data_IF_604247126922
#
_entry.id   IF_604247126922
#
_cell.length_a   1.000
_cell.length_b   1.000
_cell.length_c   1.000
_cell.angle_alpha   90.00
_cell.angle_beta   90.00
_cell.angle_gamma   90.00
#
_symmetry.space_group_name_H-M   'P 1'
#
loop_
_entity.id
_entity.type
_entity.pdbx_description
1 polymer ?
#
# COMPACT_ATOMS: atom_id res chain seq x y z
N UNK A 1 -3.72 18.68 -64.94
CA UNK A 1 -4.14 19.55 -63.61
C UNK A 1 -4.41 19.00 -62.83
N UNK A 2 -3.69 17.99 -62.17
CA UNK A 2 -4.02 16.90 -61.36
C UNK A 2 -4.23 17.59 -59.74
N UNK A 3 -5.05 16.97 -59.09
CA UNK A 3 -5.15 18.10 -57.40
C UNK A 3 -5.44 16.14 -57.05
N UNK A 4 -4.69 16.16 -55.87
CA UNK A 4 -3.80 14.99 -55.42
C UNK A 4 -5.20 15.23 -53.77
N UNK A 5 -6.27 15.09 -53.33
CA UNK A 5 -6.78 14.78 -52.16
C UNK A 5 -6.08 14.15 -51.49
N UNK A 6 -5.15 14.96 -50.13
CA UNK A 6 -4.65 13.76 -49.06
C UNK A 6 -5.72 13.71 -48.23
N UNK A 7 -5.61 12.14 -47.82
CA UNK A 7 -7.10 11.49 -46.98
C UNK A 7 -6.25 11.90 -45.53
N UNK A 8 -6.60 12.78 -44.57
CA UNK A 8 -6.17 12.92 -43.21
C UNK A 8 -6.95 11.77 -42.76
N UNK A 9 -6.46 10.53 -42.56
CA UNK A 9 -6.66 9.59 -41.18
C UNK A 9 -6.20 10.30 -39.98
N UNK A 10 -7.32 10.43 -39.16
CA UNK A 10 -7.20 10.90 -37.93
C UNK A 10 -6.48 10.11 -36.98
N UNK A 11 -5.04 9.88 -36.87
CA UNK A 11 -4.49 9.62 -35.55
C UNK A 11 -4.44 9.76 -34.38
N UNK A 12 -5.35 10.14 -33.41
CA UNK A 12 -5.35 10.03 -32.32
C UNK A 12 -4.01 10.31 -31.74
N UNK A 13 -3.64 11.25 -31.33
CA UNK A 13 -2.06 11.47 -30.98
C UNK A 13 -1.84 10.63 -29.81
N UNK A 14 -1.11 10.01 -29.48
CA UNK A 14 -0.19 9.05 -28.15
C UNK A 14 -0.62 9.94 -27.16
N UNK A 15 -0.87 11.15 -27.47
CA UNK A 15 -1.10 12.15 -25.63
C UNK A 15 -2.85 11.39 -25.69
N UNK A 16 -3.37 11.56 -26.75
CA UNK A 16 -5.05 11.22 -26.38
C UNK A 16 -5.37 10.62 -25.99
N UNK A 17 -4.77 9.21 -26.26
CA UNK A 17 -4.71 7.89 -25.62
C UNK A 17 -4.45 7.87 -24.11
N UNK A 18 -3.17 8.46 -24.06
CA UNK A 18 -2.86 8.33 -22.82
C UNK A 18 -3.33 9.50 -21.62
N UNK A 19 -4.16 9.88 -22.81
CA UNK A 19 -4.89 11.37 -21.59
C UNK A 19 -6.20 10.45 -21.17
N UNK A 20 -6.72 9.72 -22.49
CA UNK A 20 -7.77 8.64 -22.36
C UNK A 20 -8.09 7.68 -21.69
N UNK A 21 -6.73 6.75 -21.21
CA UNK A 21 -6.29 6.01 -20.59
C UNK A 21 -5.79 6.33 -19.37
N UNK A 22 -6.00 7.61 -18.55
CA UNK A 22 -5.70 7.97 -17.55
C UNK A 22 -6.92 8.92 -16.99
N UNK A 23 -8.12 9.34 -17.92
CA UNK A 23 -9.32 9.30 -17.87
C UNK A 23 -10.82 7.87 -17.30
N UNK A 24 -10.04 6.49 -18.00
CA UNK A 24 -10.27 5.75 -17.54
C UNK A 24 -9.76 4.77 -16.40
N UNK A 25 -8.59 5.47 -15.88
CA UNK A 25 -8.39 4.86 -14.62
C UNK A 25 -8.09 5.55 -13.57
N UNK A 26 -9.39 6.87 -13.96
CA UNK A 26 -9.85 7.51 -12.34
C UNK A 26 -10.40 6.71 -11.64
N UNK A 27 -10.00 6.41 -10.68
CA UNK A 27 -10.69 5.58 -9.32
C UNK A 27 -11.86 6.18 -9.08
N UNK A 28 -12.90 6.06 -9.51
CA UNK A 28 -14.08 7.15 -8.87
C UNK A 28 -13.45 6.67 -7.04
N UNK A 29 -13.22 8.24 -6.67
CA UNK A 29 -13.55 8.22 -5.11
C UNK A 29 -15.01 8.47 -4.41
N UNK A 30 -15.50 7.78 -3.08
CA UNK A 30 -16.64 8.18 -2.76
C UNK A 30 -16.02 7.86 -1.04
N UNK A 31 -17.05 8.32 -0.63
CA UNK A 31 -17.63 8.21 0.91
C UNK A 31 -18.16 7.17 1.09
N UNK A 32 -18.30 5.76 1.27
CA UNK A 32 -18.90 5.00 2.13
C UNK A 32 -19.05 4.77 3.72
N UNK A 33 -20.35 4.32 3.77
CA UNK A 33 -20.58 4.18 5.74
C UNK A 33 -20.49 2.42 5.99
N UNK A 34 -19.21 2.20 6.15
CA UNK A 34 -19.22 0.97 6.93
C UNK A 34 -19.68 0.20 8.09
N UNK A 35 -20.49 -0.39 8.45
CA UNK A 35 -21.15 -0.04 9.84
C UNK A 35 -21.90 0.94 10.23
N UNK A 36 -21.05 1.72 11.18
CA UNK A 36 -21.23 3.20 11.58
C UNK A 36 -20.17 4.46 11.19
N UNK A 37 -19.16 4.07 10.60
CA UNK A 37 -17.90 4.16 10.13
C UNK A 37 -17.86 4.64 8.91
N UNK A 38 -18.14 5.99 8.28
CA UNK A 38 -17.66 6.73 7.18
C UNK A 38 -16.33 6.55 6.61
N UNK A 39 -16.10 6.15 5.77
CA UNK A 39 -14.76 5.46 4.92
C UNK A 39 -14.43 6.25 3.59
N UNK A 40 -13.51 6.75 3.04
CA UNK A 40 -13.35 7.95 2.09
C UNK A 40 -12.63 6.25 1.22
N UNK A 41 -12.99 6.00 0.36
CA UNK A 41 -12.37 5.37 -0.86
C UNK A 41 -11.94 5.46 -2.28
N UNK A 42 -11.53 4.21 -2.95
CA UNK A 42 -11.40 4.71 -4.19
C UNK A 42 -10.89 3.28 -4.72
N UNK A 43 -11.77 2.84 -5.80
CA UNK A 43 -11.84 1.66 -6.64
C UNK A 43 -11.54 2.04 -7.84
N UNK A 44 -10.67 0.85 -8.45
CA UNK A 44 -9.70 0.81 -9.53
C UNK A 44 -10.44 -0.54 -10.24
N UNK A 45 -11.50 -0.65 -11.13
CA UNK A 45 -11.83 -1.79 -11.62
C UNK A 45 -10.80 -2.45 -12.17
N UNK A 46 -10.36 -3.96 -12.54
CA UNK A 46 -9.69 -4.68 -12.63
C UNK A 46 -10.55 -5.07 -14.13
N UNK A 47 -9.48 -5.95 -15.23
CA UNK A 47 -9.79 -6.40 -16.12
C UNK A 47 -10.18 -8.19 -15.95
N UNK A 48 -9.78 -8.36 -14.69
CA UNK A 48 -9.55 -10.19 -14.64
C UNK A 48 -10.39 -10.42 -13.74
N UNK A 49 -10.85 -11.82 -13.17
CA UNK A 49 -12.19 -12.01 -12.52
C UNK A 49 -11.65 -12.83 -11.03
N UNK A 50 -10.02 -12.16 -11.08
CA UNK A 50 -9.32 -12.54 -9.36
C UNK A 50 -10.25 -11.55 -8.81
N UNK A 51 -10.09 -11.72 -7.00
CA UNK A 51 -10.31 -11.08 -5.63
C UNK A 51 -9.31 -9.79 -6.04
N UNK A 52 -10.41 -8.66 -5.26
CA UNK A 52 -9.64 -7.19 -5.47
C UNK A 52 -8.23 -7.21 -4.55
N UNK A 53 -7.53 -6.46 -4.86
CA UNK A 53 -6.00 -6.12 -3.64
C UNK A 53 -6.53 -4.85 -3.08
N UNK A 54 -6.71 -5.08 -1.68
CA UNK A 54 -6.92 -3.94 -0.73
C UNK A 54 -5.52 -3.38 -0.35
N UNK A 55 -5.30 -2.21 -0.58
CA UNK A 55 -4.13 -1.52 -0.66
C UNK A 55 -4.08 -0.44 1.13
N UNK A 56 -3.41 -1.51 1.90
CA UNK A 56 -2.97 -0.47 3.45
C UNK A 56 -1.59 0.73 2.83
N UNK A 57 -2.13 1.93 3.33
CA UNK A 57 -1.02 2.98 3.51
C UNK A 57 -0.13 3.08 4.27
N UNK A 58 0.69 3.67 4.34
CA UNK A 58 1.71 4.14 5.75
C UNK A 58 1.09 4.83 6.51
N UNK A 59 1.57 5.29 7.54
CA UNK A 59 1.31 6.35 8.36
C UNK A 59 1.19 7.38 7.86
N UNK A 60 -0.04 8.52 8.28
CA UNK A 60 -0.37 9.78 7.85
C UNK A 60 -0.70 10.06 5.80
N UNK A 61 -0.21 8.68 5.09
CA UNK A 61 -0.63 8.69 3.93
C UNK A 61 -2.15 7.89 3.57
N UNK A 62 -2.45 9.12 2.16
CA UNK A 62 -3.13 9.22 1.95
C UNK A 62 -3.77 8.26 0.67
N UNK A 63 -4.79 7.72 0.22
CA UNK A 63 -4.96 6.88 -0.74
C UNK A 63 -4.90 7.44 -2.40
N UNK A 64 -4.00 8.67 -2.38
CA UNK A 64 -3.84 9.05 -3.59
C UNK A 64 -2.39 8.54 -3.63
N UNK A 65 -1.36 8.63 -2.43
CA UNK A 65 -0.17 7.99 -2.60
C UNK A 65 0.30 6.36 -3.50
N UNK A 66 -0.51 5.80 -3.67
CA UNK A 66 -0.43 4.96 -4.59
C UNK A 66 -0.90 5.15 -5.95
N UNK A 67 -0.82 6.46 -6.26
CA UNK A 67 -1.41 6.92 -8.14
C UNK A 67 -0.17 6.33 -8.74
N UNK A 68 1.43 6.45 -8.62
CA UNK A 68 2.68 5.96 -9.03
C UNK A 68 2.33 4.46 -8.86
N UNK A 69 2.05 4.09 -7.81
CA UNK A 69 2.32 2.25 -7.92
C UNK A 69 0.58 1.82 -8.88
N UNK A 70 -0.48 1.87 -8.29
CA UNK A 70 -1.38 2.01 -9.46
C UNK A 70 -1.24 1.93 -11.35
N UNK A 71 -0.26 2.70 -11.46
CA UNK A 71 0.17 2.94 -12.72
C UNK A 71 0.91 1.88 -13.34
N UNK A 72 1.33 1.52 -12.85
CA UNK A 72 2.87 0.47 -13.01
C UNK A 72 1.69 -1.16 -12.75
N UNK A 73 0.51 -1.04 -11.33
CA UNK A 73 0.40 -2.30 -11.50
C UNK A 73 -0.33 -2.98 -12.88
N UNK A 74 -0.64 -4.40 -12.74
CA UNK A 74 -1.19 -4.73 -14.00
C UNK A 74 -2.97 -4.28 -14.32
N UNK A 75 -2.93 -3.77 -15.00
CA UNK A 75 -4.70 -3.76 -15.23
C UNK A 75 -5.57 -4.87 -14.75
N UNK A 76 -5.21 -5.79 -14.74
CA UNK A 76 -6.24 -6.87 -14.53
C UNK A 76 -6.86 -6.69 -13.24
N UNK A 77 -6.08 -6.60 -12.47
CA UNK A 77 -6.11 -6.87 -11.06
C UNK A 77 -7.25 -5.28 -10.60
N UNK A 78 -7.97 -5.60 -9.75
CA UNK A 78 -9.29 -4.58 -9.35
C UNK A 78 -8.21 -4.41 -7.97
N UNK A 79 -8.38 -2.63 -7.74
CA UNK A 79 -7.68 -2.46 -6.91
C UNK A 79 -8.61 -1.67 -5.68
N UNK A 80 -8.77 -1.81 -4.32
CA UNK A 80 -9.75 -1.27 -3.85
C UNK A 80 -8.69 -0.59 -2.86
N UNK A 81 -8.78 1.29 -2.51
CA UNK A 81 -8.08 2.15 -1.80
C UNK A 81 -9.16 2.27 -0.99
N UNK A 82 -8.19 3.14 0.59
CA UNK A 82 -8.90 3.23 1.52
C UNK A 82 -8.29 4.83 2.23
N UNK A 83 -9.10 5.75 3.05
CA UNK A 83 -8.39 6.54 3.86
C UNK A 83 -8.61 6.06 5.53
N UNK A 84 -7.38 5.43 6.04
CA UNK A 84 -8.08 5.01 7.65
C UNK A 84 -8.84 6.54 8.56
N UNK A 85 -9.57 5.91 9.26
CA UNK A 85 -10.54 7.31 9.98
C UNK A 85 -9.84 8.12 10.69
N UNK A 86 -10.17 9.16 10.27
CA UNK A 86 -9.07 10.61 10.75
C UNK A 86 -8.18 10.76 9.86
N UNK A 87 -7.92 9.99 8.77
CA UNK A 87 -6.48 10.25 7.50
C UNK A 87 -6.80 10.74 6.24
N UNK A 88 -6.32 11.27 5.50
CA UNK A 88 -7.01 11.48 4.06
C UNK A 88 -8.07 12.30 4.04
N UNK A 89 -9.20 11.79 3.51
CA UNK A 89 -10.64 12.36 3.08
C UNK A 89 -11.30 11.34 4.11
N UNK A 90 -10.93 10.55 4.65
CA UNK A 90 -11.86 10.25 5.75
C UNK A 90 -12.20 10.59 7.72
N UNK A 91 -13.24 10.70 7.62
CA UNK A 91 -13.48 11.82 8.83
C UNK A 91 -13.15 11.20 10.15
N UNK A 92 -12.61 11.73 11.01
CA UNK A 92 -11.99 11.49 12.44
C UNK A 92 -13.12 11.10 13.13
N UNK A 93 -12.57 9.75 13.73
CA UNK A 93 -13.32 9.18 15.01
C UNK A 93 -13.57 9.34 15.99
N UNK A 94 -14.68 9.43 17.24
CA UNK A 94 -14.55 9.95 18.09
C UNK A 94 -13.27 9.37 19.36
N UNK A 95 -12.88 8.25 19.09
CA UNK A 95 -12.20 7.49 19.87
C UNK A 95 -11.00 6.71 19.15
N UNK A 96 -9.86 6.56 19.38
CA UNK A 96 -9.09 5.75 18.91
C UNK A 96 -9.46 4.64 18.60
N UNK A 97 -8.69 4.12 17.34
CA UNK A 97 -9.14 2.73 17.04
C UNK A 97 -7.57 1.38 17.09
N UNK A 98 -7.53 0.64 17.24
CA UNK A 98 -6.67 -0.66 17.21
C UNK A 98 -6.38 -1.45 15.81
N UNK A 99 -5.38 -1.90 15.66
CA UNK A 99 -5.18 -2.53 14.56
C UNK A 99 -6.25 -3.69 13.89
N UNK A 100 -7.12 -4.35 14.44
CA UNK A 100 -8.07 -5.35 15.27
C UNK A 100 -9.44 -4.30 14.70
N UNK A 101 -9.75 -3.58 15.16
CA UNK A 101 -11.05 -2.69 14.60
C UNK A 101 -10.63 -2.42 13.09
N UNK A 102 -9.53 -2.23 12.83
CA UNK A 102 -9.21 -1.75 11.09
C UNK A 102 -9.86 -3.02 10.75
N UNK A 103 -9.12 -3.85 10.99
CA UNK A 103 -9.00 -5.43 10.18
C UNK A 103 -10.57 -5.51 10.04
N UNK A 104 -11.48 -5.21 11.03
CA UNK A 104 -12.85 -5.50 11.06
C UNK A 104 -13.68 -4.73 10.07
N UNK A 105 -12.63 -3.73 9.73
CA UNK A 105 -13.49 -2.85 8.95
C UNK A 105 -13.59 -2.74 7.67
N UNK A 106 -11.86 -3.63 7.32
CA UNK A 106 -12.20 -3.61 6.02
C UNK A 106 -12.57 -4.98 5.78
N UNK A 107 -13.03 -6.28 6.63
CA UNK A 107 -14.19 -7.16 6.40
C UNK A 107 -15.63 -6.86 5.88
N UNK A 108 -15.88 -5.63 6.96
CA UNK A 108 -16.67 -4.88 6.19
C UNK A 108 -17.71 -4.31 5.53
N UNK A 109 -16.21 -3.37 4.32
CA UNK A 109 -15.88 -3.00 3.58
C UNK A 109 -16.01 -3.81 2.38
N UNK A 110 -15.42 -5.34 2.68
CA UNK A 110 -15.75 -5.76 1.18
C UNK A 110 -16.87 -6.63 1.14
N UNK A 111 -17.36 -6.67 2.54
CA UNK A 111 -19.29 -6.54 2.41
C UNK A 111 -19.80 -6.11 1.66
N UNK A 112 -19.68 -4.57 2.16
CA UNK A 112 -20.42 -3.38 1.10
C UNK A 112 -20.06 -3.81 0.12
N UNK A 113 -18.95 -4.07 -0.48
CA UNK A 113 -18.60 -3.80 -2.30
C UNK A 113 -18.98 -5.09 -2.93
N UNK A 114 -19.00 -6.22 -2.13
CA UNK A 114 -19.80 -7.80 -2.54
C UNK A 114 -18.36 -8.67 -2.83
N UNK A 115 -17.54 -8.50 -1.96
CA UNK A 115 -16.51 -9.13 -2.37
C UNK A 115 -16.73 -10.36 -1.09
N UNK A 116 -15.89 -11.68 -1.34
CA UNK A 116 -16.08 -12.61 -0.14
C UNK A 116 -14.58 -12.46 0.24
N UNK A 117 -13.26 -12.50 -0.95
CA UNK A 117 -12.42 -12.65 -0.21
C UNK A 117 -11.33 -11.13 -1.07
N UNK A 118 -10.66 -10.96 -0.51
CA UNK A 118 -9.51 -9.97 -1.21
C UNK A 118 -7.90 -10.44 -0.99
N UNK A 119 -7.09 -9.96 -1.37
CA UNK A 119 -5.57 -9.62 -1.70
C UNK A 119 -5.52 -8.60 -0.71
N UNK A 120 -4.31 -8.56 0.01
CA UNK A 120 -3.76 -7.15 0.81
C UNK A 120 -2.23 -6.96 0.63
N UNK A 121 -1.76 -5.96 0.29
CA UNK A 121 -0.77 -5.06 0.63
C UNK A 121 -0.96 -3.96 1.27
N UNK A 122 0.15 -3.98 2.40
CA UNK A 122 0.33 -3.16 2.88
C UNK A 122 2.25 -2.59 2.79
N UNK A 123 1.99 -1.54 3.26
CA UNK A 123 2.94 -0.44 3.78
C UNK A 123 3.69 -0.37 4.50
N UNK A 124 4.49 -0.17 5.25
CA UNK A 124 5.27 0.50 6.55
C UNK A 124 3.98 0.30 7.47
N UNK A 125 3.39 1.24 8.32
CA UNK A 125 2.33 1.21 9.08
C UNK A 125 1.41 0.15 8.54
N UNK A 126 0.78 0.44 7.57
CA UNK A 126 -0.22 -0.74 6.41
C UNK A 126 0.11 -2.08 6.53
N UNK A 127 1.40 -2.12 6.57
CA UNK A 127 1.96 -3.75 6.86
C UNK A 127 1.34 -4.44 7.91
N UNK A 128 1.72 -3.22 8.96
CA UNK A 128 1.14 -4.39 10.12
C UNK A 128 -0.81 -4.45 10.10
N UNK A 129 -1.69 -3.43 9.85
CA UNK A 129 -2.37 -3.63 9.26
C UNK A 129 -2.86 -5.18 8.23
N UNK A 130 -2.34 -5.30 7.07
CA UNK A 130 -2.30 -5.53 6.76
C UNK A 130 -2.07 -7.44 7.00
N UNK A 131 -0.90 -7.84 8.00
CA UNK A 131 -0.70 -8.94 9.06
C UNK A 131 -1.97 -8.97 9.78
N UNK A 132 -2.43 -7.96 10.96
CA UNK A 132 -3.89 -8.12 11.46
C UNK A 132 -5.18 -8.62 10.42
N UNK A 133 -5.42 -8.13 9.80
CA UNK A 133 -6.17 -8.42 8.29
C UNK A 133 -6.31 -9.97 7.98
N UNK A 134 -5.10 -10.54 7.82
CA UNK A 134 -4.70 -11.65 7.52
C UNK A 134 -4.53 -12.69 8.97
N UNK A 135 -4.37 -12.61 9.45
CA UNK A 135 -4.37 -12.94 11.31
C UNK A 135 -5.82 -13.09 11.60
N UNK A 136 -6.94 -11.83 11.66
CA UNK A 136 -7.86 -12.10 11.85
C UNK A 136 -9.24 -12.44 11.37
N UNK A 137 -8.89 -12.03 10.23
CA UNK A 137 -9.85 -12.11 8.91
C UNK A 137 -9.50 -12.94 7.99
N UNK A 138 -9.07 -14.56 8.64
CA UNK A 138 -8.22 -15.36 7.64
C UNK A 138 -9.15 -16.05 6.18
N UNK A 139 -10.45 -15.99 6.77
CA UNK A 139 -11.63 -16.79 5.24
C UNK A 139 -11.52 -15.59 4.17
N UNK A 140 -11.29 -14.41 4.73
CA UNK A 140 -11.63 -13.10 3.89
C UNK A 140 -10.25 -12.40 3.02
N UNK A 141 -8.92 -13.03 3.74
CA UNK A 141 -7.65 -12.77 3.02
C UNK A 141 -6.92 -14.24 2.45
N UNK A 142 -6.84 -14.04 1.33
CA UNK A 142 -6.25 -15.20 0.23
C UNK A 142 -4.82 -15.07 0.12
N UNK A 143 -4.38 -13.27 -0.60
CA UNK A 143 -2.08 -13.05 -0.09
C UNK A 143 -2.31 -11.74 0.50
N UNK A 144 -0.92 -11.80 0.87
CA UNK A 144 -0.52 -11.02 1.55
C UNK A 144 0.55 -10.38 0.59
N UNK A 145 0.82 -9.23 1.12
CA UNK A 145 2.40 -8.53 0.12
C UNK A 145 2.37 -7.70 1.13
N UNK A 146 3.69 -7.55 2.13
CA UNK A 146 4.46 -6.79 2.73
C UNK A 146 5.34 -6.26 2.36
N UNK A 147 5.33 -4.37 2.40
CA UNK A 147 6.73 -3.84 1.94
C UNK A 147 6.80 -2.89 2.78
N UNK A 148 8.23 -2.94 2.93
CA UNK A 148 9.16 -2.20 4.15
C UNK A 148 8.56 -2.04 5.61
N UNK A 149 7.89 -3.12 6.38
CA UNK A 149 7.27 -3.08 7.10
C UNK A 149 7.82 -4.17 8.45
N UNK A 150 7.43 -4.36 9.67
CA UNK A 150 8.09 -4.68 10.37
C UNK A 150 6.66 -5.30 11.27
N UNK A 151 7.17 -6.07 12.60
CA UNK A 151 6.62 -6.90 13.37
C UNK A 151 5.48 -6.16 14.10
N UNK A 152 5.91 -4.53 14.15
CA UNK A 152 5.44 -3.91 15.58
C UNK A 152 6.45 -3.76 16.26
N UNK A 153 5.91 -3.48 17.62
CA UNK A 153 6.74 -2.88 18.65
C UNK A 153 8.11 -4.23 19.31
N UNK A 154 8.14 -5.15 18.72
CA UNK A 154 8.69 -6.13 19.02
C UNK A 154 9.77 -6.30 18.11
N UNK A 155 9.82 -5.34 16.56
CA UNK A 155 10.90 -5.40 15.55
C UNK A 155 11.92 -4.58 15.85
N UNK A 156 13.14 -5.10 15.40
CA UNK A 156 14.40 -3.94 15.83
C UNK A 156 14.69 -2.65 15.12
N UNK A 157 14.36 -2.07 15.98
CA UNK A 157 13.92 -0.41 16.16
C UNK A 157 14.88 0.58 15.06
N UNK A 158 13.99 1.38 14.46
CA UNK A 158 14.95 2.92 13.49
C UNK A 158 15.73 3.20 14.82
N UNK A 159 16.97 3.87 13.74
CA UNK A 159 17.43 4.95 14.43
C UNK A 159 16.93 5.93 15.54
N UNK A 160 16.93 6.22 16.49
CA UNK A 160 16.43 7.07 17.63
C UNK A 160 15.95 8.38 16.65
N UNK A 161 16.16 9.00 16.02
CA UNK A 161 16.65 10.17 15.02
C UNK A 161 15.66 9.78 14.10
N UNK A 162 15.15 8.99 13.66
CA UNK A 162 14.02 8.21 12.56
C UNK A 162 13.05 8.14 13.53
N UNK A 163 12.69 7.81 14.33
CA UNK A 163 11.55 7.32 15.30
C UNK A 163 11.34 8.63 15.91
N UNK A 164 11.83 10.21 16.46
CA UNK A 164 11.24 10.93 16.88
C UNK A 164 10.40 12.01 15.27
N UNK A 165 11.76 11.65 13.98
CA UNK A 165 11.04 12.31 13.55
C UNK A 165 9.22 11.73 12.68
N UNK A 166 9.48 10.11 13.23
CA UNK A 166 8.09 10.14 12.92
C UNK A 166 6.70 10.29 13.97
N UNK A 167 7.24 10.77 14.61
CA UNK A 167 6.48 10.98 15.85
C UNK A 167 5.32 12.33 15.35
N UNK A 168 5.79 12.91 14.67
CA UNK A 168 5.11 13.71 13.93
C UNK A 168 5.02 14.14 12.40
N UNK A 169 3.59 14.64 12.24
CA UNK A 169 3.08 14.41 10.53
C UNK A 169 4.23 15.57 9.43
N UNK A 170 4.86 16.31 10.10
CA UNK A 170 5.53 17.85 9.72
C UNK A 170 6.31 17.37 8.27
N UNK A 171 6.57 16.05 7.69
CA UNK A 171 6.66 15.45 6.80
C UNK A 171 6.12 15.77 5.81
N UNK A 172 4.89 15.64 6.00
CA UNK A 172 3.53 16.08 5.10
C UNK A 172 3.14 17.21 5.00
N UNK A 173 3.87 18.49 5.82
CA UNK A 173 2.68 19.30 6.24
C UNK A 173 4.02 20.62 5.31
N UNK A 174 5.30 20.41 5.73
CA UNK A 174 6.07 21.19 5.03
C UNK A 174 7.40 20.53 3.78
N UNK A 175 7.20 20.80 2.70
CA UNK A 175 7.66 20.48 1.61
C UNK A 175 9.57 20.44 1.70
N UNK A 176 10.27 21.79 2.32
CA UNK A 176 11.26 22.34 2.53
C UNK A 176 11.87 21.71 3.47
N UNK A 177 11.05 20.87 4.65
CA UNK A 177 11.37 20.50 5.67
C UNK A 177 11.82 18.81 5.10
N UNK A 178 10.73 18.24 4.17
CA UNK A 178 10.84 17.16 3.79
C UNK A 178 11.80 16.67 3.33
N UNK A 179 12.52 17.76 2.02
CA UNK A 179 13.33 17.70 1.44
C UNK A 179 14.93 17.53 1.71
N UNK A 180 14.59 18.15 3.24
CA UNK A 180 16.07 18.28 3.79
C UNK A 180 16.42 17.00 4.51
N UNK A 181 14.85 16.05 5.01
CA UNK A 181 15.36 15.08 5.86
C UNK A 181 15.12 13.71 4.91
N UNK A 182 15.02 13.68 3.72
CA UNK A 182 14.20 12.96 2.67
C UNK A 182 15.26 11.50 2.78
N UNK A 183 16.31 12.21 2.18
CA UNK A 183 17.78 10.73 2.05
C UNK A 183 17.67 10.50 3.20
N UNK A 184 18.28 10.96 4.46
CA UNK A 184 18.50 10.33 5.78
C UNK A 184 17.23 9.18 6.41
N UNK A 185 15.66 10.06 6.15
CA UNK A 185 14.78 9.23 7.13
C UNK A 185 14.39 8.08 5.92
N UNK A 186 14.28 7.84 4.56
CA UNK A 186 14.08 7.00 4.01
C UNK A 186 14.34 6.28 2.78
N UNK A 187 16.36 7.15 2.66
CA UNK A 187 17.16 5.84 2.18
C UNK A 187 16.89 5.76 0.25
N UNK A 188 17.49 5.26 0.61
CA UNK A 188 17.67 4.41 -1.40
C UNK A 188 17.31 5.48 -2.46
N UNK A 189 16.46 5.99 -2.83
CA UNK A 189 16.54 6.60 -4.08
C UNK A 189 16.14 8.00 -3.84
N UNK A 190 15.42 8.35 -2.43
CA UNK A 190 15.96 9.97 -1.62
C UNK A 190 17.01 9.96 -1.23
N UNK A 191 18.51 9.27 -1.44
CA UNK A 191 19.58 9.82 -1.06
C UNK A 191 19.91 10.64 -2.07
N UNK A 192 19.46 10.00 -3.20
CA UNK A 192 20.15 10.72 -4.38
C UNK A 192 19.14 11.80 -5.31
N UNK A 193 17.53 11.64 -5.40
CA UNK A 193 16.99 13.05 -5.49
C UNK A 193 15.59 12.96 -3.87
N UNK A 194 16.25 14.17 -2.99
CA UNK A 194 15.16 14.41 -2.11
C UNK A 194 14.52 15.15 -2.74
N UNK A 195 14.00 15.77 -3.52
CA UNK A 195 13.22 16.76 -4.58
C UNK A 195 12.34 15.34 -4.80
N UNK A 196 12.47 14.79 -5.28
CA UNK A 196 11.32 13.88 -6.95
C UNK A 196 10.70 13.00 -5.08
N UNK A 197 11.23 12.55 -3.84
CA UNK A 197 10.43 12.38 -2.93
C UNK A 197 9.13 13.59 -2.14
N UNK A 198 9.88 14.92 -1.70
CA UNK A 198 8.87 15.94 -1.29
C UNK A 198 7.62 16.13 -2.57
N UNK A 199 8.51 16.46 -3.85
CA UNK A 199 7.11 16.35 -4.69
C UNK A 199 6.20 15.13 -4.82
N UNK A 200 6.70 13.61 -4.77
CA UNK A 200 5.59 12.65 -4.49
C UNK A 200 4.80 13.19 -3.34
N UNK A 201 5.42 13.17 -2.45
CA UNK A 201 4.65 13.08 -1.15
C UNK A 201 3.72 14.18 -0.70
N UNK A 202 4.12 15.41 -1.33
CA UNK A 202 3.16 16.57 -1.13
C UNK A 202 2.07 16.48 -2.29
N UNK A 203 2.41 16.28 -3.19
CA UNK A 203 1.48 15.80 -4.36
C UNK A 203 0.21 15.18 -4.37
N UNK A 204 0.63 13.67 -3.80
CA UNK A 204 -0.11 12.53 -3.63
C UNK A 204 -0.84 12.54 -2.29
N UNK A 205 -0.13 13.17 -1.64
CA UNK A 205 -0.60 12.94 0.08
C UNK A 205 -1.81 13.92 0.39
N UNK A 206 -3.20 13.76 0.60
CA UNK A 206 -3.81 14.44 1.54
C UNK A 206 -4.01 14.58 2.69
N UNK A 207 -3.39 15.76 3.64
CA UNK A 207 -2.92 15.37 4.74
C UNK A 207 -4.74 16.08 5.56
N UNK A 208 -4.37 14.84 6.61
CA UNK A 208 -5.41 14.83 7.45
C UNK A 208 -5.28 15.65 8.74
N UNK A 209 -6.75 15.81 9.94
CA UNK A 209 -6.14 15.95 10.82
C UNK A 209 -4.84 15.17 11.27
N UNK A 210 -4.21 16.39 11.92
CA UNK A 210 -3.33 16.06 13.17
C UNK A 210 -3.71 15.12 14.26
N UNK A 211 -4.65 14.99 14.49
CA UNK A 211 -5.57 13.62 15.20
C UNK A 211 -5.28 12.40 14.86
N UNK A 212 -5.52 12.18 13.36
CA UNK A 212 -5.68 10.74 13.13
C UNK A 212 -4.71 10.44 12.71
N UNK A 213 -3.42 11.07 13.08
CA UNK A 213 -2.01 10.82 12.73
C UNK A 213 -1.70 10.03 13.98
N UNK A 214 -2.01 11.16 15.21
CA UNK A 214 -2.11 10.40 16.26
C UNK A 214 -2.94 8.93 16.78
N UNK A 215 -3.87 8.56 16.34
CA UNK A 215 -4.43 7.95 16.40
C UNK A 215 -3.83 6.53 15.55
N UNK A 216 -3.13 7.18 14.60
CA UNK A 216 -2.36 5.93 14.17
C UNK A 216 -1.21 5.47 14.29
N UNK A 217 -0.76 6.42 15.57
CA UNK A 217 0.78 6.19 15.99
C UNK A 217 0.21 5.43 17.37
N UNK A 218 -1.20 5.59 18.17
CA UNK A 218 -1.73 4.86 18.98
C UNK A 218 -1.96 3.58 18.75
N UNK A 219 -2.36 3.23 17.39
CA UNK A 219 -2.60 1.65 17.02
C UNK A 219 -1.03 1.39 16.72
N UNK A 220 -0.32 1.51 16.50
CA UNK A 220 1.08 0.82 16.61
C UNK A 220 1.72 0.71 17.80
N UNK A 221 1.28 1.95 18.59
CA UNK A 221 1.86 1.38 19.89
C UNK A 221 1.48 0.10 20.67
N UNK A 222 2.01 -0.41 21.10
CA UNK A 222 1.82 -1.85 22.13
C UNK A 222 1.28 -3.32 20.73
N UNK A 223 1.51 -2.70 19.78
CA UNK A 223 0.72 -3.98 18.64
C UNK A 223 1.84 -4.46 18.38
N UNK A 224 1.98 -6.18 18.18
CA UNK A 224 3.03 -6.92 17.66
C UNK A 224 2.37 -8.35 16.70
N UNK A 225 2.93 -8.54 15.92
CA UNK A 225 2.69 -9.65 15.28
C UNK A 225 3.56 -10.55 15.44
N UNK A 226 4.60 -10.61 16.17
CA UNK A 226 5.45 -11.48 16.34
C UNK A 226 5.29 -12.89 16.63
N UNK A 227 4.98 -13.01 18.11
CA UNK A 227 4.22 -14.24 18.28
C UNK A 227 3.09 -14.97 17.38
N UNK A 228 2.37 -14.27 16.51
CA UNK A 228 1.19 -15.04 16.01
C UNK A 228 1.68 -15.13 14.11
N UNK A 229 2.74 -14.88 13.28
CA UNK A 229 3.06 -14.72 12.63
C UNK A 229 3.55 -16.34 12.15
N UNK A 230 4.04 -17.27 12.44
CA UNK A 230 3.42 -18.70 12.62
C UNK A 230 2.40 -19.34 12.19
N UNK A 231 1.43 -18.65 12.66
CA UNK A 231 -0.50 -19.04 12.25
C UNK A 231 -0.54 -18.23 10.91
N UNK A 232 -0.14 -17.36 10.13
CA UNK A 232 -0.16 -16.49 9.25
C UNK A 232 -0.22 -17.33 8.21
N UNK A 233 -1.42 -18.00 7.64
CA UNK A 233 -1.10 -19.32 6.39
C UNK A 233 -1.11 -18.51 4.97
N UNK A 234 -1.66 -17.55 4.93
CA UNK A 234 -1.40 -17.38 3.58
C UNK A 234 -0.27 -17.02 3.17
N UNK A 235 -0.24 -17.44 1.92
CA UNK A 235 1.08 -17.21 0.78
C UNK A 235 1.21 -15.83 1.30
N UNK A 236 2.24 -14.98 1.25
CA UNK A 236 2.99 -13.49 1.59
C UNK A 236 4.54 -13.99 0.49
N UNK A 237 4.14 -12.42 0.24
CA UNK A 237 5.27 -11.39 -0.48
C UNK A 237 5.78 -11.22 0.48
N UNK A 238 7.16 -10.41 1.30
CA UNK A 238 7.76 -9.71 1.86
C UNK A 238 8.85 -9.06 0.41
N UNK A 239 8.46 -8.16 0.85
CA UNK A 239 9.38 -6.64 0.14
C UNK A 239 10.02 -6.04 0.99
N UNK A 240 11.76 -5.88 0.72
CA UNK A 240 12.59 -5.07 2.17
C UNK A 240 13.55 -4.66 1.30
N UNK A 241 13.64 -3.33 1.39
CA UNK A 241 14.78 -2.21 0.75
C UNK A 241 16.23 -2.56 1.36
N UNK A 242 17.02 -2.78 0.84
CA UNK A 242 18.49 -2.73 1.85
C UNK A 242 19.20 -1.59 2.51
N UNK A 243 18.84 -0.34 1.75
CA UNK A 243 18.99 0.57 2.70
C UNK A 243 17.75 1.52 3.14
N UNK A 244 16.85 1.29 3.93
CA UNK A 244 15.70 1.51 4.66
C UNK A 244 15.97 1.29 6.01
N UNK A 245 16.49 3.00 6.11
CA UNK A 245 16.40 3.53 7.68
C UNK A 245 15.01 3.25 8.48
N UNK A 246 13.87 3.53 7.99
CA UNK A 246 12.31 3.28 8.87
C UNK A 246 12.47 1.80 9.44
N UNK A 247 12.61 1.28 8.50
CA UNK A 247 12.23 -0.12 8.80
C UNK A 247 13.95 -1.54 8.08
N UNK A 248 14.59 -1.52 9.51
CA UNK A 248 15.91 -1.86 8.85
C UNK A 248 15.69 -3.40 8.41
N UNK A 249 16.15 -4.04 6.90
CA UNK A 249 16.52 -4.79 6.27
C UNK A 249 15.92 -6.14 7.20
N UNK A 250 16.80 -6.49 8.29
CA UNK A 250 16.35 -7.44 9.09
C UNK A 250 14.96 -7.55 9.56
N UNK A 251 14.30 -7.06 9.47
CA UNK A 251 12.66 -7.04 9.94
C UNK A 251 12.21 -7.72 8.59
N UNK A 252 12.24 -7.42 7.42
CA UNK A 252 11.88 -8.27 6.16
C UNK A 252 12.09 -9.76 6.52
N UNK A 253 13.58 -9.84 6.58
CA UNK A 253 13.95 -11.48 7.11
C UNK A 253 12.90 -12.28 8.30
N UNK A 254 13.16 -11.66 9.29
CA UNK A 254 12.48 -11.78 10.44
C UNK A 254 10.92 -12.64 10.02
N UNK A 255 10.29 -11.28 9.29
CA UNK A 255 9.34 -11.60 8.37
C UNK A 255 8.89 -13.19 8.07
N UNK A 256 10.14 -12.95 6.62
CA UNK A 256 9.66 -14.14 6.11
C UNK A 256 10.46 -15.66 7.09
N UNK A 257 11.01 -15.60 8.00
CA UNK A 257 11.55 -16.46 8.84
C UNK A 257 10.42 -17.12 9.21
N UNK A 258 9.36 -16.23 9.61
CA UNK A 258 8.59 -17.00 11.12
C UNK A 258 7.11 -17.35 10.02
N UNK A 259 6.76 -16.62 8.70
CA UNK A 259 5.71 -17.38 8.35
C UNK A 259 5.70 -18.02 6.88
N UNK A 260 5.02 -19.23 7.77
CA UNK A 260 5.31 -20.30 6.71
C UNK A 260 5.40 -20.59 5.00
N UNK A 261 4.57 -19.55 4.72
CA UNK A 261 4.32 -19.44 3.60
C UNK A 261 4.69 -18.28 2.63
N UNK A 262 5.84 -17.67 3.55
CA UNK A 262 6.84 -16.27 3.21
C UNK A 262 7.67 -16.38 1.47
N UNK A 263 7.81 -15.62 0.84
CA UNK A 263 8.80 -15.80 -0.04
C UNK A 263 9.37 -14.12 0.22
N UNK A 264 11.06 -14.03 0.12
CA UNK A 264 11.36 -12.72 0.83
C UNK A 264 12.00 -12.48 -0.91
N UNK A 265 11.57 -10.94 -1.15
CA UNK A 265 12.69 -10.20 -1.95
C UNK A 265 13.33 -8.74 -1.60
N UNK A 266 14.27 -9.39 -1.59
CA UNK A 266 15.31 -7.69 -1.30
C UNK A 266 15.56 -7.10 -2.29
N UNK A 267 14.90 -5.84 -2.04
CA UNK A 267 15.77 -4.63 -3.35
C UNK A 267 16.46 -3.61 -3.04
N UNK A 268 17.04 -2.73 -3.90
CA UNK A 268 18.19 -2.06 -4.22
C UNK A 268 17.41 -0.36 -3.92
N UNK A 269 17.41 -0.68 -2.27
CA UNK A 269 16.53 0.88 -2.29
C UNK A 269 16.27 0.86 -1.00
N UNK A 270 14.94 2.67 -0.61
CA UNK A 270 14.69 3.03 0.77
C UNK A 270 13.29 2.33 0.82
N UNK A 271 12.64 2.98 2.31
CA UNK A 271 11.58 2.83 2.35
C UNK A 271 10.37 3.05 1.38
N UNK A 272 10.28 4.01 0.99
CA UNK A 272 9.39 5.17 -0.21
C UNK A 272 9.22 4.13 -1.67
N UNK A 273 9.91 3.02 -2.14
CA UNK A 273 10.60 2.88 -3.11
C UNK A 273 8.88 2.57 -4.12
N UNK A 274 8.62 1.76 -3.41
CA UNK A 274 7.31 1.52 -3.93
C UNK A 274 6.18 2.12 -4.59
N UNK A 275 6.32 3.64 -4.10
CA UNK A 275 5.77 5.04 -5.04
C UNK A 275 6.61 5.51 -5.86
N UNK A 276 7.96 5.63 -5.31
CA UNK A 276 9.16 6.36 -6.31
C UNK A 276 9.43 5.84 -7.72
N UNK A 277 9.61 4.19 -7.42
CA UNK A 277 10.35 3.54 -8.63
C UNK A 277 9.26 1.79 -8.36
N UNK A 278 7.73 2.43 -8.93
CA UNK A 278 6.57 1.43 -8.65
C UNK A 278 7.37 0.43 -10.00
N UNK A 279 7.31 0.55 -11.46
CA UNK A 279 8.52 -0.18 -12.20
C UNK A 279 9.01 -1.24 -11.87
N UNK A 280 10.08 -0.86 -10.57
CA UNK A 280 10.97 -2.30 -9.87
C UNK A 280 10.17 -3.48 -9.34
N UNK A 281 8.82 -2.74 -8.62
CA UNK A 281 7.90 -3.96 -7.52
C UNK A 281 6.73 -4.01 -7.86
N UNK A 282 5.96 -3.57 -9.14
CA UNK A 282 4.49 -3.51 -9.14
C UNK A 282 4.58 -5.00 -10.47
N UNK A 283 5.74 -5.26 -11.08
CA UNK A 283 5.75 -6.77 -12.26
C UNK A 283 5.76 -7.76 -10.87
N UNK A 284 6.39 -7.88 -9.76
CA UNK A 284 6.67 -8.97 -9.12
C UNK A 284 5.73 -9.24 -7.94
N UNK A 285 5.00 -8.05 -7.84
CA UNK A 285 3.57 -8.18 -7.20
C UNK A 285 2.46 -8.37 -8.02
N UNK A 286 2.31 -8.41 -8.99
CA UNK A 286 1.18 -8.50 -9.85
C UNK A 286 1.42 -10.10 -10.36
N UNK A 287 2.75 -10.84 -10.64
CA UNK A 287 2.78 -11.98 -10.69
C UNK A 287 2.46 -12.64 -9.93
N UNK A 288 2.92 -12.22 -8.44
CA UNK A 288 2.74 -12.68 -7.31
C UNK A 288 0.68 -13.12 -6.87
N UNK A 289 0.07 -12.36 -7.31
CA UNK A 289 -1.18 -11.59 -7.11
C UNK A 289 -1.93 -12.65 -8.04
N UNK A 290 -1.46 -12.86 -9.38
CA UNK A 290 -2.04 -13.56 -10.72
C UNK A 290 -1.41 -14.84 -10.66
N UNK A 291 -0.55 -15.41 -9.63
CA UNK A 291 0.13 -16.89 -10.62
C UNK A 291 -1.09 -18.01 -9.84
N UNK A 292 -1.39 -19.08 -10.46
CA UNK A 292 -2.25 -19.70 -10.32
C UNK A 292 -2.24 -20.83 -8.91
N UNK A 293 -2.73 -21.29 -7.67
CA UNK A 293 -2.56 -22.07 -6.84
C UNK A 293 -2.11 -22.83 -7.41
N UNK A 294 -1.00 -24.17 -6.95
CA UNK A 294 -1.14 -25.44 -7.71
C UNK A 294 -2.13 -26.03 -7.16
N UNK A 295 -2.70 -26.76 -7.86
CA UNK A 295 -3.61 -27.53 -7.38
C UNK A 295 -3.73 -28.84 -6.74
N UNK A 296 -4.82 -29.40 -5.90
CA UNK A 296 -4.52 -30.10 -4.99
C UNK A 296 -3.56 -31.53 -5.44
N UNK A 297 -2.69 -32.08 -4.72
CA UNK A 297 -1.78 -32.84 -5.67
C UNK A 297 -2.65 -34.17 -5.95
N UNK A 298 -2.79 -34.29 -7.15
CA UNK A 298 -3.62 -35.61 -7.71
C UNK A 298 -3.66 -36.66 -6.69
N UNK A 299 -4.70 -37.01 -6.40
CA UNK A 299 -4.64 -38.17 -5.31
C UNK A 299 -4.15 -39.31 -6.55
N UNK A 300 -3.10 -39.93 -6.33
CA UNK A 300 -2.53 -40.80 -7.11
C UNK A 300 -3.40 -42.47 -6.84
N UNK A 301 -4.13 -42.35 -7.33
CA UNK A 301 -4.84 -43.88 -7.75
C UNK A 301 -3.38 -44.83 -7.41
#
# INVERSE_FOLDING_TARGET
MSSTAESQSGGESLWARRAARRARQRSLTRTVVVGRTPLRIAVRPGTGSGPPLLLANGIGASLETFEPFLAALDPAIEVIRFDVPGVGGSPLPARPYRFGTLAHLLAGLLDHLGHEQADILGISWGGALAQQFALSERRRCRRVVLVATGTGVLMVPANPWVLATLATPRRYLDRGYTRRIAGQLYGGTARQDPEQVAGVLHRWTRVGPSRGYLYQLAAGSGWTSLPLLPLLRQPTLVLTGDDDPIIPHVNGRILASLIPHARLHTYHGGHVELVLRPALLAPLISEFLTETEPGPPSAGR
#
